data_IF_244150581266
#
_entry.id   IF_244150581266
#
_cell.length_a   1.000
_cell.length_b   1.000
_cell.length_c   1.000
_cell.angle_alpha   90.00
_cell.angle_beta   90.00
_cell.angle_gamma   90.00
#
_symmetry.space_group_name_H-M   'P 1'
#
loop_
_entity.id
_entity.type
_entity.pdbx_description
1 polymer ?
#
# COMPACT_ATOMS: atom_id res chain seq x y z
N UNK A 1 36.47 20.65 36.45
CA UNK A 1 35.40 21.27 35.53
C UNK A 1 35.12 20.51 33.96
N UNK A 2 34.24 19.73 34.64
CA UNK A 2 34.08 18.49 33.37
C UNK A 2 32.75 18.28 33.14
N UNK A 3 32.82 19.04 31.86
CA UNK A 3 31.32 18.51 31.49
C UNK A 3 31.32 16.90 30.93
N UNK A 4 30.29 16.21 31.66
CA UNK A 4 30.31 15.00 30.59
C UNK A 4 28.65 14.77 30.99
N UNK A 5 28.16 14.54 29.42
CA UNK A 5 26.94 13.26 29.24
C UNK A 5 25.78 13.20 29.58
N UNK A 6 25.06 14.23 29.24
CA UNK A 6 23.76 13.70 29.00
C UNK A 6 22.85 14.23 28.11
N UNK A 7 23.54 14.11 26.98
CA UNK A 7 22.62 14.01 25.28
C UNK A 7 23.03 12.78 24.86
N UNK A 8 23.13 11.62 24.96
CA UNK A 8 23.12 9.93 24.89
C UNK A 8 21.63 9.81 25.25
N UNK A 9 21.09 9.83 26.56
CA UNK A 9 20.04 9.09 26.91
C UNK A 9 18.52 9.39 26.70
N UNK A 10 18.23 11.14 25.77
CA UNK A 10 17.52 10.99 25.70
C UNK A 10 17.18 10.71 24.00
N UNK A 11 18.12 10.25 23.14
CA UNK A 11 17.68 9.75 21.64
C UNK A 11 17.51 8.15 21.85
N UNK A 12 17.87 7.74 22.80
CA UNK A 12 17.60 6.27 22.95
C UNK A 12 15.43 6.00 23.46
N UNK A 13 14.97 6.88 23.94
CA UNK A 13 13.57 6.39 24.38
C UNK A 13 12.65 7.44 23.37
N UNK A 14 12.90 8.19 22.72
CA UNK A 14 12.12 8.72 21.78
C UNK A 14 12.27 7.66 20.45
N UNK A 15 13.07 7.24 20.10
CA UNK A 15 13.50 5.91 18.95
C UNK A 15 12.70 4.99 19.09
N UNK A 16 12.37 3.89 20.86
CA UNK A 16 11.51 3.40 21.15
C UNK A 16 9.86 3.46 21.14
N UNK A 17 9.55 4.87 21.26
CA UNK A 17 8.38 5.33 21.55
C UNK A 17 7.57 5.13 20.48
N UNK A 18 8.58 5.90 18.90
CA UNK A 18 8.28 6.02 18.04
C UNK A 18 7.83 4.24 17.23
N UNK A 19 8.20 3.05 17.90
CA UNK A 19 7.82 2.05 17.61
C UNK A 19 6.45 0.94 18.32
N UNK A 20 6.21 1.96 18.84
CA UNK A 20 4.65 1.96 19.81
C UNK A 20 3.74 2.52 19.18
N UNK A 21 3.66 3.44 18.42
CA UNK A 21 3.02 4.59 18.13
C UNK A 21 1.93 3.78 16.79
N UNK A 22 0.36 3.66 17.56
CA UNK A 22 -0.42 2.99 16.25
C UNK A 22 -0.65 4.41 15.35
N UNK A 23 -0.32 3.18 14.03
CA UNK A 23 -0.58 4.30 12.18
C UNK A 23 -1.60 5.11 12.89
N UNK A 24 -1.27 6.33 13.14
CA UNK A 24 -2.28 7.15 13.56
C UNK A 24 -2.75 8.01 12.05
N UNK A 25 -4.22 7.31 12.00
CA UNK A 25 -4.83 7.42 10.58
C UNK A 25 -5.02 9.36 10.65
N UNK A 26 -4.38 9.97 9.64
CA UNK A 26 -4.62 11.18 9.66
C UNK A 26 -6.54 11.85 9.99
N UNK A 27 -6.68 12.63 10.42
CA UNK A 27 -8.02 13.13 11.23
C UNK A 27 -8.67 13.75 9.73
N UNK A 28 -9.15 13.52 8.99
CA UNK A 28 -9.96 13.64 7.63
C UNK A 28 -9.61 13.58 6.54
N UNK A 29 -10.56 12.16 5.98
CA UNK A 29 -9.79 11.78 4.37
C UNK A 29 -8.41 12.23 3.91
N UNK A 30 -7.57 11.16 3.80
CA UNK A 30 -7.41 10.94 2.43
C UNK A 30 -6.85 9.84 2.27
N UNK A 31 -7.96 8.56 2.41
CA UNK A 31 -8.09 7.10 1.52
C UNK A 31 -7.87 6.88 0.13
N UNK A 32 -7.60 8.31 -0.62
CA UNK A 32 -7.58 8.18 -1.69
C UNK A 32 -6.52 7.36 -2.48
N UNK A 33 -5.19 7.18 -2.21
CA UNK A 33 -4.22 5.86 -2.57
C UNK A 33 -5.11 4.66 -2.71
N UNK A 34 -5.79 4.23 -1.29
CA UNK A 34 -6.19 2.88 -1.27
C UNK A 34 -7.16 2.56 -2.39
N UNK A 35 -7.93 3.22 -3.00
CA UNK A 35 -9.68 3.67 -3.25
C UNK A 35 -8.94 3.39 -4.66
N UNK A 36 -8.04 4.33 -5.40
CA UNK A 36 -7.64 4.44 -6.69
C UNK A 36 -6.66 3.35 -6.62
N UNK A 37 -6.23 2.53 -6.11
CA UNK A 37 -5.48 1.25 -6.43
C UNK A 37 -6.38 0.19 -6.58
N UNK A 38 -7.43 0.04 -5.74
CA UNK A 38 -8.50 -0.74 -5.39
C UNK A 38 -9.37 -1.37 -6.49
N UNK A 39 -9.62 0.40 -7.29
CA UNK A 39 -10.60 0.46 -8.36
C UNK A 39 -9.46 -0.07 -9.75
N UNK A 40 -8.14 0.34 -9.43
CA UNK A 40 -7.12 -0.14 -10.53
C UNK A 40 -6.95 -1.86 -10.99
N UNK A 41 -6.78 -2.00 -9.88
CA UNK A 41 -6.98 -3.58 -9.93
C UNK A 41 -8.37 -4.28 -10.23
N UNK A 42 -9.71 -3.59 -10.16
CA UNK A 42 -10.71 -4.14 -10.29
C UNK A 42 -10.61 -3.83 -12.09
N UNK A 43 -10.52 -3.00 -12.57
CA UNK A 43 -10.42 -2.75 -13.73
C UNK A 43 -9.05 -3.16 -14.78
N UNK A 44 -7.72 -3.65 -14.10
CA UNK A 44 -7.01 -4.44 -14.88
C UNK A 44 -7.48 -6.10 -14.52
N UNK A 45 -8.36 -6.39 -13.62
CA UNK A 45 -8.19 -7.83 -13.37
C UNK A 45 -9.94 -8.28 -14.66
N UNK A 46 -10.71 -7.23 -14.66
CA UNK A 46 -11.66 -7.41 -16.09
C UNK A 46 -11.51 -7.40 -17.22
N UNK A 47 -10.27 -6.59 -17.44
CA UNK A 47 -9.39 -6.57 -18.82
C UNK A 47 -9.17 -7.43 -19.39
N UNK A 48 -7.96 -8.66 -18.15
CA UNK A 48 -7.51 -9.40 -18.76
C UNK A 48 -8.58 -10.66 -18.40
N UNK A 49 -9.59 -10.63 -17.91
CA UNK A 49 -11.01 -11.55 -17.85
C UNK A 49 -11.60 -11.96 -19.65
N UNK A 50 -11.30 -10.30 -20.23
CA UNK A 50 -11.99 -10.06 -21.26
C UNK A 50 -10.62 -10.26 -22.21
N UNK A 51 -9.65 -10.94 -21.71
CA UNK A 51 -8.27 -11.42 -22.86
C UNK A 51 -7.84 -9.94 -23.50
N UNK A 52 -7.87 -8.77 -22.62
CA UNK A 52 -6.73 -7.62 -22.94
C UNK A 52 -5.60 -7.61 -22.45
N UNK A 53 -4.78 -8.24 -23.13
CA UNK A 53 -3.09 -8.35 -23.00
C UNK A 53 -2.41 -7.20 -22.25
N UNK A 54 -3.04 -6.24 -22.84
CA UNK A 54 -2.64 -5.22 -22.45
C UNK A 54 -2.71 -4.66 -20.95
N UNK A 55 -3.52 -5.23 -20.25
CA UNK A 55 -3.80 -4.99 -18.84
C UNK A 55 -2.93 -5.87 -18.28
N UNK A 56 -2.05 -7.11 -18.83
CA UNK A 56 -1.19 -7.56 -18.30
C UNK A 56 0.28 -6.61 -17.55
N UNK A 57 0.70 -5.32 -18.24
CA UNK A 57 1.49 -4.33 -17.75
C UNK A 57 1.54 -3.79 -16.26
N UNK A 58 0.21 -3.89 -16.11
CA UNK A 58 -0.48 -3.44 -15.24
C UNK A 58 -0.13 -4.70 -13.69
N UNK A 59 -0.27 -5.55 -14.18
CA UNK A 59 0.20 -6.40 -12.91
C UNK A 59 1.45 -6.69 -13.12
N UNK A 60 2.49 -6.67 -13.98
CA UNK A 60 3.72 -6.96 -14.20
C UNK A 60 4.19 -5.71 -13.50
N UNK A 61 3.96 -4.74 -13.44
CA UNK A 61 4.58 -2.76 -12.97
C UNK A 61 4.07 -3.13 -11.36
N UNK A 62 3.01 -3.25 -10.94
CA UNK A 62 2.46 -4.10 -9.37
C UNK A 62 3.70 -4.86 -8.82
N UNK A 63 3.88 -6.12 -9.69
CA UNK A 63 4.72 -7.02 -8.95
C UNK A 63 5.94 -6.04 -8.61
N UNK A 64 6.40 -5.40 -9.23
CA UNK A 64 8.07 -4.53 -8.77
C UNK A 64 7.75 -3.80 -7.05
N UNK A 65 6.53 -3.74 -6.64
CA UNK A 65 6.23 -3.63 -4.96
C UNK A 65 5.93 -4.40 -4.70
N UNK A 66 6.47 -5.67 -4.64
CA UNK A 66 5.87 -7.40 -3.82
C UNK A 66 7.12 -6.89 -2.69
N UNK A 67 6.23 -7.30 -1.63
CA UNK A 67 7.14 -7.04 0.03
C UNK A 67 6.59 -7.96 0.45
N UNK A 68 8.20 -9.37 0.72
CA UNK A 68 7.87 -10.77 1.03
C UNK A 68 6.84 -10.60 2.83
N UNK A 69 7.75 -9.93 3.59
CA UNK A 69 6.76 -9.45 4.99
C UNK A 69 6.38 -8.36 5.23
N UNK A 70 5.34 -7.78 5.31
CA UNK A 70 4.47 -6.91 5.30
C UNK A 70 3.78 -7.26 6.29
N UNK A 71 3.87 -5.81 7.25
CA UNK A 71 3.30 -5.81 8.31
C UNK A 71 1.42 -5.74 8.03
N UNK A 72 0.61 -6.25 8.76
CA UNK A 72 -0.68 -6.32 8.36
C UNK A 72 -1.27 -4.64 9.35
N UNK A 73 -1.97 -3.84 9.38
CA UNK A 73 -2.56 -2.97 10.40
C UNK A 73 -3.83 -4.14 10.68
N UNK A 74 -3.63 -3.55 11.98
CA UNK A 74 -4.40 -3.48 13.13
C UNK A 74 -6.18 -3.06 13.21
N UNK A 75 -6.05 -1.92 12.15
CA UNK A 75 -7.42 -1.24 11.43
C UNK A 75 -7.84 -1.86 10.17
N UNK A 76 -9.59 -1.57 10.20
CA UNK A 76 -10.05 -1.82 8.92
C UNK A 76 -9.41 -1.22 7.84
N UNK A 77 -9.17 -2.06 6.52
CA UNK A 77 -8.85 -1.47 5.44
C UNK A 77 -10.05 -0.45 5.06
N UNK A 78 -9.05 0.72 4.18
CA UNK A 78 -9.26 1.36 3.73
C UNK A 78 -10.32 1.30 2.27
N UNK A 79 -10.07 0.39 1.60
CA UNK A 79 -10.71 0.07 0.22
C UNK A 79 -10.21 -1.40 0.25
N UNK A 80 -11.76 -2.25 0.04
CA UNK A 80 -11.09 -4.00 -0.93
C UNK A 80 -11.17 -4.03 -2.55
N UNK A 81 -10.68 -4.87 -2.96
CA UNK A 81 -10.55 -5.23 -4.11
C UNK A 81 -11.16 -6.97 -4.69
N UNK A 82 -12.36 -7.02 -4.73
CA UNK A 82 -13.34 -7.78 -4.75
C UNK A 82 -12.25 -9.83 -5.17
N UNK A 83 -11.76 -9.33 -6.31
CA UNK A 83 -10.88 -10.12 -7.22
C UNK A 83 -9.47 -10.40 -6.85
N UNK A 84 -9.12 -10.97 -5.53
CA UNK A 84 -7.29 -11.60 -5.41
C UNK A 84 -7.40 -12.42 -6.89
N UNK A 85 -6.38 -12.64 -7.82
CA UNK A 85 -5.74 -13.54 -8.19
C UNK A 85 -5.96 -15.43 -7.28
N UNK A 86 -5.92 -14.90 -6.10
CA UNK A 86 -6.08 -15.81 -5.17
C UNK A 86 -7.84 -16.13 -4.64
N UNK A 87 -8.09 -16.93 -4.00
CA UNK A 87 -9.30 -17.27 -3.12
C UNK A 87 -9.13 -16.15 -2.12
N UNK A 88 -10.29 -15.29 -2.25
CA UNK A 88 -10.39 -14.05 -1.41
C UNK A 88 -10.15 -12.52 -2.06
N UNK A 89 -10.09 -11.43 -1.18
CA UNK A 89 -9.80 -10.14 -1.47
C UNK A 89 -8.53 -9.60 -0.92
N UNK A 90 -8.50 -8.53 -1.81
CA UNK A 90 -6.82 -7.89 -1.66
C UNK A 90 -7.27 -6.44 -0.67
N UNK A 91 -6.72 -6.70 0.19
CA UNK A 91 -7.11 -5.71 1.30
C UNK A 91 -5.93 -3.88 1.50
N UNK A 92 -6.68 -2.69 1.14
CA UNK A 92 -5.60 -1.72 0.41
C UNK A 92 -5.55 -0.86 1.99
N UNK A 93 -4.74 -0.60 2.26
CA UNK A 93 -4.51 0.75 2.95
C UNK A 93 -3.86 1.83 2.81
N UNK A 94 -3.89 3.23 3.16
CA UNK A 94 -3.41 4.29 2.75
C UNK A 94 -2.46 4.78 4.06
N UNK A 95 -1.41 4.86 4.67
CA UNK A 95 -0.61 4.80 5.92
C UNK A 95 0.25 5.44 5.31
N UNK A 96 1.20 6.62 6.21
CA UNK A 96 2.68 7.03 5.96
C UNK A 96 3.24 7.08 4.85
N UNK A 97 2.30 8.08 4.09
CA UNK A 97 2.93 8.63 2.80
C UNK A 97 3.35 6.78 1.85
N UNK A 98 2.92 5.95 2.16
CA UNK A 98 2.17 4.48 1.63
C UNK A 98 0.96 3.94 1.28
N UNK A 99 1.12 3.60 -0.02
CA UNK A 99 -0.40 2.58 -0.15
C UNK A 99 0.17 1.19 -0.22
N UNK A 100 -0.47 0.42 0.15
CA UNK A 100 -0.27 -0.93 0.72
C UNK A 100 -1.29 -2.07 0.54
N UNK A 101 -1.12 -2.99 -0.41
CA UNK A 101 -2.24 -4.09 -0.60
C UNK A 101 -2.01 -5.42 0.03
N UNK A 102 -2.60 -6.32 0.67
CA UNK A 102 -2.43 -7.16 1.35
C UNK A 102 -3.30 -8.46 0.63
N UNK A 103 -2.37 -9.35 0.60
CA UNK A 103 -3.46 -10.20 -0.42
C UNK A 103 -3.49 -11.63 0.82
N UNK A 104 -4.64 -12.37 1.05
CA UNK A 104 -5.40 -12.67 1.63
C UNK A 104 -4.26 -14.18 1.91
N UNK A 105 -4.33 -14.73 3.04
CA UNK A 105 -3.45 -16.25 3.11
C UNK A 105 -1.91 -16.08 3.21
N UNK A 106 -1.18 -14.27 3.14
CA UNK A 106 0.21 -14.69 2.02
C UNK A 106 0.69 -13.90 3.59
N UNK A 107 2.06 -13.87 3.25
CA UNK A 107 2.56 -13.32 4.78
C UNK A 107 3.17 -11.81 4.03
N UNK A 108 3.42 -11.57 2.68
CA UNK A 108 3.55 -10.74 1.72
C UNK A 108 2.94 -9.86 1.14
N UNK A 109 3.17 -8.31 0.35
CA UNK A 109 1.90 -7.90 -0.54
C UNK A 109 2.59 -6.69 -1.13
N UNK A 110 1.73 -5.92 -1.27
CA UNK A 110 2.37 -4.42 -2.24
C UNK A 110 2.93 -3.39 -1.17
N UNK A 111 3.70 -2.68 -1.54
CA UNK A 111 3.84 -1.71 -0.74
C UNK A 111 4.62 -0.65 -1.36
N UNK A 112 3.51 0.51 -2.27
CA UNK A 112 3.78 1.37 -3.25
C UNK A 112 3.43 2.91 -2.27
N UNK A 113 4.58 3.70 -3.03
CA UNK A 113 4.96 5.22 -2.57
C UNK A 113 3.54 5.79 -2.85
N UNK A 114 2.72 6.67 -2.02
CA UNK A 114 1.62 7.22 -2.42
C UNK A 114 1.75 8.48 -3.27
N UNK A 115 2.79 8.65 -3.91
CA UNK A 115 2.92 9.78 -4.39
C UNK A 115 2.79 9.26 -5.93
N UNK A 116 3.14 8.13 -6.10
CA UNK A 116 3.80 7.54 -6.82
C UNK A 116 2.25 6.84 -7.62
N UNK A 117 0.92 6.61 -6.80
CA UNK A 117 -0.05 5.98 -6.84
C UNK A 117 -1.26 7.57 -7.25
N UNK A 118 -0.71 8.40 -7.08
CA UNK A 118 -1.49 10.06 -6.87
C UNK A 118 -1.43 10.11 -8.55
N UNK A 119 -0.06 9.90 -8.84
CA UNK A 119 0.51 10.45 -10.59
C UNK A 119 0.41 9.30 -11.13
N UNK A 120 0.34 8.40 -10.64
CA UNK A 120 -0.31 7.47 -11.83
C UNK A 120 -1.36 7.11 -11.83
N UNK A 121 -2.51 7.99 -12.79
CA UNK A 121 -4.15 6.99 -12.48
C UNK A 121 -4.09 6.10 -13.95
N UNK A 122 -3.24 5.54 -14.24
CA UNK A 122 -3.75 4.22 -14.53
C UNK A 122 -4.00 4.77 -16.03
N UNK A 123 -3.46 5.54 -16.89
CA UNK A 123 -3.38 5.81 -18.07
C UNK A 123 -2.80 5.19 -19.31
N UNK A 124 -2.49 3.65 -18.83
CA UNK A 124 -1.86 2.38 -19.80
C UNK A 124 -3.42 1.75 -20.61
N UNK A 125 -4.46 1.55 -19.66
CA UNK A 125 -5.64 0.54 -20.27
C UNK A 125 -7.02 1.63 -20.98
N UNK A 126 -6.57 2.97 -21.19
CA UNK A 126 -7.39 4.04 -22.11
C UNK A 126 -6.81 3.69 -23.85
N UNK A 127 -5.27 3.12 -24.14
CA UNK A 127 -4.83 3.53 -25.70
C UNK A 127 -5.04 2.30 -25.83
N UNK A 128 -6.23 1.67 -25.61
CA UNK A 128 -6.59 0.21 -26.71
C UNK A 128 -7.93 0.05 -27.30
N UNK A 129 -8.41 1.22 -27.66
CA UNK A 129 -9.32 1.35 -28.16
C UNK A 129 -9.61 2.09 -29.70
#
# INVERSE_FOLDING_TARGET
>A
MTARSTFTAIQSEEFITRMTAKPTRFPGGDTAGARIMAQAWTEAYVALWRGDAAAASFAEWLAGFWVEHLPQPDDAADATSLYAMVEGEITWYDRDGFVTGRLPGQAGGYRLPRDLVMTYPWVALESAA
#
